data_IF_243255069723
#
_entry.id   IF_243255069723
#
_cell.length_a   1.000
_cell.length_b   1.000
_cell.length_c   1.000
_cell.angle_alpha   90.00
_cell.angle_beta   90.00
_cell.angle_gamma   90.00
#
_symmetry.space_group_name_H-M   'P 1'
#
loop_
_entity.id
_entity.type
_entity.pdbx_description
1 polymer ?
#
# COMPACT_ATOMS: atom_id res chain seq x y z
N UNK A 1 13.48 -4.12 7.06
CA UNK A 1 12.55 -4.70 6.03
C UNK A 1 13.30 -4.48 4.97
N UNK A 2 13.43 -5.15 4.28
CA UNK A 2 14.13 -5.10 2.68
C UNK A 2 12.86 -5.89 2.04
N UNK A 3 12.35 -4.77 0.58
CA UNK A 3 11.68 -5.19 -0.29
C UNK A 3 12.98 -5.43 -1.40
N UNK A 4 12.76 -6.44 -1.72
CA UNK A 4 13.61 -6.92 -3.30
C UNK A 4 13.43 -6.17 -4.08
N UNK A 5 14.32 -6.89 -4.98
CA UNK A 5 14.46 -5.99 -6.06
C UNK A 5 13.53 -7.21 -7.72
N UNK A 6 12.74 -6.28 -8.31
CA UNK A 6 11.50 -6.74 -8.93
C UNK A 6 11.76 -6.09 -10.48
N UNK A 7 12.14 -7.46 -11.37
CA UNK A 7 11.80 -6.96 -12.93
C UNK A 7 10.57 -8.11 -13.73
N UNK A 8 9.88 -7.48 -13.92
CA UNK A 8 8.72 -8.05 -14.39
C UNK A 8 7.99 -6.97 -15.38
N UNK A 9 8.01 -7.50 -16.18
CA UNK A 9 6.97 -7.11 -17.50
C UNK A 9 7.62 -5.58 -18.04
N UNK A 10 8.82 -4.92 -18.57
CA UNK A 10 9.51 -4.10 -18.95
C UNK A 10 9.88 -2.87 -17.75
N UNK A 11 9.49 -3.23 -16.30
CA UNK A 11 9.99 -2.33 -15.38
C UNK A 11 10.99 -3.20 -14.63
N UNK A 12 11.87 -1.94 -14.04
CA UNK A 12 13.15 -2.94 -12.93
C UNK A 12 12.41 -1.81 -11.88
N UNK A 13 12.85 -2.33 -10.40
CA UNK A 13 12.89 -1.43 -9.35
C UNK A 13 13.94 -2.27 -8.48
N UNK A 14 15.13 -1.55 -7.87
CA UNK A 14 15.69 -1.96 -7.67
C UNK A 14 15.57 -2.46 -5.68
N UNK A 15 15.94 -3.19 -5.33
CA UNK A 15 16.16 -3.64 -3.88
C UNK A 15 15.73 -2.19 -2.97
N UNK A 16 15.36 -2.44 -2.07
CA UNK A 16 14.93 -1.56 -1.02
C UNK A 16 14.83 -1.84 0.19
N UNK A 17 15.81 -1.11 1.24
CA UNK A 17 16.00 -1.55 2.72
C UNK A 17 15.54 -0.21 3.43
N UNK A 18 14.89 -0.63 4.38
CA UNK A 18 14.34 0.66 5.25
C UNK A 18 13.23 0.67 6.45
N UNK A 19 12.95 1.30 7.50
CA UNK A 19 11.89 0.73 8.64
C UNK A 19 10.76 1.10 7.51
N UNK A 20 9.35 0.57 8.32
CA UNK A 20 8.17 0.61 7.92
C UNK A 20 7.37 2.14 7.88
N UNK A 21 8.21 2.70 9.44
CA UNK A 21 7.54 3.96 9.24
C UNK A 21 9.07 4.90 9.14
N UNK A 22 8.90 6.26 8.72
CA UNK A 22 10.21 6.99 8.26
C UNK A 22 9.35 8.66 8.18
N UNK A 23 10.61 9.45 8.99
CA UNK A 23 9.80 10.60 8.79
C UNK A 23 10.65 11.56 7.00
N UNK A 24 9.74 12.30 6.97
CA UNK A 24 10.74 13.15 5.82
C UNK A 24 9.83 14.22 5.77
N UNK A 25 10.59 15.08 5.71
CA UNK A 25 9.94 16.75 6.11
C UNK A 25 9.24 17.20 6.71
N UNK A 26 9.68 16.39 7.76
CA UNK A 26 8.36 16.42 9.43
C UNK A 26 6.98 15.45 9.37
N UNK A 27 6.90 14.91 8.29
CA UNK A 27 5.71 14.10 7.72
C UNK A 27 6.26 13.00 8.07
N UNK A 28 5.04 12.22 9.03
CA UNK A 28 5.34 10.88 9.23
C UNK A 28 4.74 9.67 7.88
N UNK A 29 5.54 8.81 7.24
CA UNK A 29 5.63 8.21 5.92
C UNK A 29 5.62 6.83 6.53
N UNK A 30 4.82 5.66 5.77
CA UNK A 30 4.83 4.67 5.99
C UNK A 30 5.03 3.61 4.54
N UNK A 31 5.97 2.34 4.50
CA UNK A 31 6.46 1.82 3.71
C UNK A 31 5.77 0.20 4.12
N UNK A 32 4.97 -0.55 4.09
CA UNK A 32 4.38 -2.01 4.15
C UNK A 32 3.48 -2.59 3.62
N UNK A 33 3.88 -3.56 3.58
CA UNK A 33 2.89 -4.25 3.00
C UNK A 33 2.57 -5.83 3.50
N UNK A 34 1.38 -6.29 3.41
CA UNK A 34 1.28 -7.18 4.31
C UNK A 34 1.24 -8.81 2.84
N UNK A 35 2.00 -8.44 2.36
CA UNK A 35 2.14 -9.54 1.64
C UNK A 35 3.59 -11.01 1.97
N UNK A 36 2.98 -11.96 1.98
CA UNK A 36 4.19 -12.64 2.27
C UNK A 36 5.42 -13.08 1.35
N UNK A 37 5.25 -12.59 -0.12
CA UNK A 37 6.29 -12.60 -1.04
C UNK A 37 6.99 -11.49 -1.04
N UNK A 38 7.80 -11.10 -1.53
CA UNK A 38 8.53 -9.83 -1.59
C UNK A 38 8.87 -8.94 -0.56
N UNK A 39 9.19 -9.69 0.57
CA UNK A 39 9.53 -8.87 1.59
C UNK A 39 10.67 -9.38 2.61
N UNK A 40 11.66 -9.59 2.97
CA UNK A 40 12.49 -10.43 3.97
C UNK A 40 12.34 -9.06 5.13
N UNK A 41 12.31 -9.68 6.29
CA UNK A 41 12.38 -9.22 7.61
C UNK A 41 13.45 -9.63 8.00
N UNK A 42 14.28 -8.68 9.24
CA UNK A 42 15.37 -8.48 10.33
C UNK A 42 15.06 -10.01 10.97
N UNK A 43 15.77 -10.80 10.62
CA UNK A 43 15.27 -11.77 12.25
C UNK A 43 15.65 -11.82 13.48
N UNK A 44 15.10 -10.80 14.41
CA UNK A 44 14.82 -10.62 15.68
C UNK A 44 14.06 -10.21 16.12
N UNK A 45 13.89 -11.00 17.51
CA UNK A 45 12.87 -11.08 18.20
C UNK A 45 11.73 -9.75 18.46
N UNK A 46 12.48 -8.85 18.43
CA UNK A 46 11.70 -6.89 18.50
C UNK A 46 10.77 -7.25 17.08
N UNK A 47 11.56 -7.87 15.87
CA UNK A 47 11.10 -6.84 14.83
C UNK A 47 9.69 -7.73 14.83
N UNK A 48 9.54 -8.89 15.06
CA UNK A 48 8.54 -10.01 15.17
C UNK A 48 7.47 -9.68 16.00
N UNK A 49 8.16 -9.43 17.04
CA UNK A 49 6.85 -8.68 18.33
C UNK A 49 6.04 -7.49 17.80
N UNK A 50 6.93 -6.22 17.01
CA UNK A 50 6.35 -5.41 16.63
C UNK A 50 5.43 -5.23 15.05
N UNK A 51 5.93 -6.41 14.37
CA UNK A 51 4.78 -6.87 13.18
C UNK A 51 3.72 -7.69 13.53
N UNK A 52 3.62 -8.43 14.88
CA UNK A 52 2.63 -9.06 15.31
C UNK A 52 1.40 -7.82 15.91
N UNK A 53 2.11 -6.86 16.29
CA UNK A 53 1.16 -5.86 17.00
C UNK A 53 0.59 -5.43 16.19
N UNK A 54 1.32 -4.66 14.88
CA UNK A 54 1.30 -4.09 13.39
C UNK A 54 -0.44 -4.50 12.30
N UNK A 55 -0.16 -6.02 12.69
CA UNK A 55 -0.73 -7.07 12.05
C UNK A 55 -2.50 -7.01 12.93
N UNK A 56 -2.08 -6.61 14.53
CA UNK A 56 -3.44 -6.78 15.11
C UNK A 56 -3.82 -5.56 15.30
N UNK A 57 -3.38 -4.14 15.28
CA UNK A 57 -4.01 -2.78 15.20
C UNK A 57 -4.30 -2.61 13.74
N UNK A 58 -4.04 -3.54 12.24
CA UNK A 58 -4.84 -3.50 11.16
C UNK A 58 -5.67 -4.39 11.41
N UNK A 59 -5.60 -5.63 11.66
CA UNK A 59 -6.98 -6.12 11.83
C UNK A 59 -8.40 -5.79 12.53
N UNK A 60 -7.76 -5.16 13.77
CA UNK A 60 -8.95 -4.53 15.07
C UNK A 60 -9.46 -3.16 14.87
N UNK A 61 -9.05 -2.20 13.79
CA UNK A 61 -8.81 -0.96 13.79
C UNK A 61 -10.14 -0.45 13.09
N UNK A 62 -11.64 -0.89 12.94
CA UNK A 62 -12.64 -1.02 12.72
C UNK A 62 -12.89 0.13 12.61
N UNK A 63 -12.61 1.15 13.81
CA UNK A 63 -13.53 2.52 13.66
C UNK A 63 -12.53 3.38 12.52
N UNK A 64 -11.22 3.13 12.24
CA UNK A 64 -10.58 3.97 10.97
C UNK A 64 -10.51 3.34 9.72
N UNK A 65 -11.38 2.51 9.63
CA UNK A 65 -11.78 1.75 8.17
C UNK A 65 -12.94 2.51 7.52
N UNK A 66 -12.15 2.38 6.31
CA UNK A 66 -13.06 3.30 5.08
C UNK A 66 -13.30 2.30 3.95
N UNK A 67 -14.71 2.10 3.78
CA UNK A 67 -15.27 0.80 2.66
C UNK A 67 -15.54 2.03 1.84
N UNK A 68 -15.17 1.96 -0.03
CA UNK A 68 -15.60 2.86 -0.41
C UNK A 68 -15.56 1.61 -2.19
N UNK A 69 -16.57 1.80 -2.86
CA UNK A 69 -17.10 1.11 -4.23
C UNK A 69 -16.89 2.58 -4.94
N UNK A 70 -15.86 2.32 -5.81
CA UNK A 70 -15.89 3.14 -7.38
C UNK A 70 -16.71 2.66 -7.84
N UNK A 71 -17.20 3.48 -9.26
CA UNK A 71 -18.05 3.54 -9.96
C UNK A 71 -17.26 3.62 -11.25
N UNK A 72 -17.50 3.58 -12.36
CA UNK A 72 -17.05 3.66 -13.55
C UNK A 72 -16.84 5.17 -13.97
N UNK A 73 -15.53 5.97 -14.16
CA UNK A 73 -15.24 7.08 -14.11
C UNK A 73 -14.87 7.40 -12.44
N UNK A 74 -14.70 7.12 -11.60
CA UNK A 74 -14.37 7.64 -10.28
C UNK A 74 -12.68 7.01 -10.28
N UNK A 75 -12.26 7.51 -9.63
CA UNK A 75 -10.74 7.18 -9.04
C UNK A 75 -10.57 7.58 -7.01
N UNK A 76 -9.78 7.24 -7.12
CA UNK A 76 -9.23 7.22 -5.60
C UNK A 76 -7.40 8.21 -5.57
N UNK A 77 -7.47 9.31 -5.16
CA UNK A 77 -6.32 9.80 -4.75
C UNK A 77 -5.86 9.14 -3.29
N UNK A 78 -4.84 8.56 -3.17
CA UNK A 78 -4.16 8.49 -1.78
C UNK A 78 -2.60 8.51 -1.87
N UNK A 79 -2.42 9.09 0.12
CA UNK A 79 -1.55 9.83 0.13
C UNK A 79 -0.67 7.99 0.89
N UNK A 80 -0.69 6.37 0.39
CA UNK A 80 -0.45 5.86 0.83
C UNK A 80 -0.50 5.15 1.62
N UNK A 81 -1.88 5.40 2.56
CA UNK A 81 -2.19 4.88 3.61
C UNK A 81 -2.81 3.21 3.19
N UNK A 82 -2.36 2.48 4.42
CA UNK A 82 -2.89 0.94 4.50
C UNK A 82 -4.17 0.67 3.44
N UNK A 83 -4.27 -0.28 2.40
CA UNK A 83 -5.68 -0.42 1.27
C UNK A 83 -5.34 -1.80 0.94
N UNK A 84 -6.49 -2.15 0.74
CA UNK A 84 -6.51 -3.37 0.30
C UNK A 84 -7.61 -3.37 -0.32
N UNK A 85 -7.62 -4.62 -1.57
CA UNK A 85 -8.85 -4.75 -2.36
C UNK A 85 -9.45 -5.98 -2.07
N UNK A 86 -11.21 -5.98 -1.85
CA UNK A 86 -11.91 -7.01 -2.05
C UNK A 86 -11.67 -8.02 -3.17
N UNK A 87 -11.92 -9.17 -2.76
CA UNK A 87 -12.30 -10.08 -4.11
C UNK A 87 -13.52 -9.58 -5.07
N UNK A 88 -13.22 -10.06 -5.89
CA UNK A 88 -14.23 -9.96 -7.04
C UNK A 88 -13.99 -10.50 -8.20
N UNK A 89 -15.45 -10.90 -8.49
CA UNK A 89 -15.27 -11.93 -10.39
C UNK A 89 -15.39 -11.14 -11.30
N UNK A 90 -14.75 -10.76 -12.44
CA UNK A 90 -15.33 -10.43 -13.67
C UNK A 90 -15.99 -10.60 -14.40
N UNK A 91 -16.70 -9.88 -15.41
CA UNK A 91 -17.66 -10.96 -16.02
C UNK A 91 -17.43 -11.68 -17.10
N UNK A 92 -17.74 -12.86 -17.63
CA UNK A 92 -17.82 -13.39 -18.55
C UNK A 92 -17.64 -12.88 -20.13
N UNK A 93 -18.38 -11.60 -20.13
CA UNK A 93 -18.28 -11.08 -21.20
C UNK A 93 -17.33 -9.82 -21.31
N UNK A 94 -16.53 -10.06 -22.26
CA UNK A 94 -14.88 -9.16 -22.10
C UNK A 94 -15.07 -8.11 -22.76
N UNK A 95 -16.30 -7.33 -22.58
CA UNK A 95 -16.34 -5.86 -22.55
C UNK A 95 -17.18 -5.29 -21.41
N UNK A 96 -17.58 -6.15 -20.91
CA UNK A 96 -17.97 -5.74 -19.23
C UNK A 96 -16.73 -6.14 -18.52
N UNK A 97 -15.57 -6.53 -18.52
CA UNK A 97 -14.30 -6.47 -17.64
C UNK A 97 -14.10 -5.10 -16.69
N UNK A 98 -14.13 -5.38 -15.96
CA UNK A 98 -13.44 -3.90 -15.03
C UNK A 98 -11.90 -3.52 -15.62
N UNK A 99 -11.55 -2.25 -15.72
CA UNK A 99 -10.28 -2.05 -16.26
C UNK A 99 -9.99 -0.85 -14.50
N UNK A 100 -9.40 -1.01 -14.20
CA UNK A 100 -8.40 -0.35 -13.37
C UNK A 100 -7.00 0.39 -13.71
N UNK A 101 -6.98 1.94 -13.83
CA UNK A 101 -5.76 2.31 -13.72
C UNK A 101 -5.11 2.92 -12.99
N UNK A 102 -3.74 2.33 -12.64
CA UNK A 102 -2.59 2.70 -11.50
C UNK A 102 -2.04 3.94 -11.74
N UNK A 103 -1.97 4.81 -11.32
CA UNK A 103 -1.01 5.56 -11.32
C UNK A 103 0.25 5.70 -10.28
N UNK A 104 1.58 5.85 -9.62
CA UNK A 104 2.36 5.96 -8.82
C UNK A 104 3.17 7.67 -8.85
N UNK A 105 2.73 8.41 -8.07
CA UNK A 105 3.90 9.53 -7.99
C UNK A 105 4.71 9.57 -7.21
N UNK A 106 6.00 9.77 -7.49
CA UNK A 106 7.21 10.23 -6.67
C UNK A 106 7.04 11.30 -5.94
N UNK A 107 6.45 12.63 -6.61
CA UNK A 107 6.25 13.68 -5.10
C UNK A 107 4.93 13.35 -4.45
N UNK A 108 5.29 13.60 -2.88
CA UNK A 108 4.18 13.85 -2.47
C UNK A 108 3.39 15.17 -2.42
N UNK A 109 2.02 14.94 -2.33
CA UNK A 109 1.02 16.06 -2.79
C UNK A 109 0.82 16.75 -1.34
N UNK A 110 0.93 17.97 -1.88
CA UNK A 110 1.77 19.16 -0.82
C UNK A 110 -0.10 19.67 -1.01
N UNK A 111 -0.85 18.92 0.07
CA UNK A 111 -2.00 20.14 0.83
C UNK A 111 -1.59 21.08 1.09
N UNK A 112 -2.18 22.11 0.18
CA UNK A 112 -1.93 23.80 0.53
C UNK A 112 -2.88 23.74 1.52
N UNK A 113 -2.70 24.51 2.84
CA UNK A 113 -3.67 24.34 3.63
C UNK A 113 -4.54 25.64 2.74
N UNK A 114 -5.44 25.50 3.77
CA UNK A 114 -6.60 26.55 2.89
C UNK A 114 -6.34 27.90 4.09
N UNK A 115 -6.09 29.32 2.73
CA UNK A 115 -5.94 30.41 3.26
C UNK A 115 -6.75 31.46 4.15
#
# INVERSE_FOLDING_TARGET
>A
MLIPENRSHGASRDACTGPVFFSEDGVLRMRYTARKHNIVWKNEGLVSKALAALEEILAGSAQFRFRARLNPGEGLLCANVPHRRDAFRDSADQTKKRLVYRGRYHEPIALKAPA
#
